data_IF_052983023785
#
_entry.id   IF_052983023785
#
_cell.length_a   1.000
_cell.length_b   1.000
_cell.length_c   1.000
_cell.angle_alpha   90.00
_cell.angle_beta   90.00
_cell.angle_gamma   90.00
#
_symmetry.space_group_name_H-M   'P 1'
#
loop_
_entity.id
_entity.type
_entity.pdbx_description
1 polymer ?
#
# COMPACT_ATOMS: atom_id res chain seq x y z
N UNK A 1 19.17 35.17 2.97
CA UNK A 1 20.21 33.59 3.41
C UNK A 1 18.38 32.41 4.07
N UNK A 2 17.87 33.27 4.69
CA UNK A 2 16.62 32.44 5.29
C UNK A 2 15.82 32.02 4.57
N UNK A 3 15.42 32.85 3.10
CA UNK A 3 14.30 32.37 2.63
C UNK A 3 15.03 31.31 1.40
N UNK A 4 16.15 30.96 1.16
CA UNK A 4 16.70 29.74 0.12
C UNK A 4 16.32 28.79 1.83
N UNK A 5 16.76 28.48 2.59
CA UNK A 5 16.61 27.67 3.71
C UNK A 5 14.90 27.15 3.78
N UNK A 6 14.20 28.14 3.66
CA UNK A 6 12.53 27.84 3.83
C UNK A 6 11.92 26.63 2.81
N UNK A 7 12.55 27.34 1.55
CA UNK A 7 12.28 27.05 0.46
C UNK A 7 13.05 24.69 0.07
N UNK A 8 14.03 25.21 1.05
CA UNK A 8 14.81 23.99 0.95
C UNK A 8 14.15 23.17 1.84
N UNK A 9 13.51 23.14 2.82
CA UNK A 9 13.04 22.48 3.85
C UNK A 9 11.69 22.20 3.31
N UNK A 10 10.64 22.66 2.65
CA UNK A 10 9.72 22.36 2.00
C UNK A 10 9.98 21.55 1.02
N UNK A 11 11.22 21.46 0.31
CA UNK A 11 11.67 20.45 -0.80
C UNK A 11 11.80 19.37 -0.46
N UNK A 12 12.57 19.62 0.78
CA UNK A 12 12.79 18.24 1.76
C UNK A 12 11.84 17.55 2.09
N UNK A 13 11.08 18.15 2.56
CA UNK A 13 9.63 17.52 3.24
C UNK A 13 8.57 16.79 1.97
N UNK A 14 8.54 17.66 0.14
CA UNK A 14 7.78 16.91 -0.54
C UNK A 14 8.85 15.78 -0.91
N UNK A 15 10.16 15.59 -1.16
CA UNK A 15 10.87 14.63 -1.41
C UNK A 15 10.82 13.29 -0.57
N UNK A 16 11.18 13.78 0.88
CA UNK A 16 11.07 12.53 1.57
C UNK A 16 9.54 11.92 1.88
N UNK A 17 8.13 12.14 1.58
CA UNK A 17 6.99 12.01 1.11
C UNK A 17 6.48 10.91 0.47
N UNK A 18 7.83 11.44 -0.82
CA UNK A 18 7.48 10.35 -2.01
C UNK A 18 8.34 9.00 -2.09
N UNK A 19 8.85 8.43 -0.82
CA UNK A 19 9.46 7.00 -1.13
C UNK A 19 8.83 5.73 -0.55
N UNK A 20 7.30 6.25 0.12
CA UNK A 20 6.65 5.20 -0.40
C UNK A 20 5.62 5.18 -1.58
N UNK A 21 6.63 4.64 -2.20
CA UNK A 21 5.52 4.74 -3.78
C UNK A 21 4.76 3.29 -3.21
N UNK A 22 3.62 3.57 -3.72
CA UNK A 22 2.20 3.03 -3.40
C UNK A 22 2.98 1.89 -5.15
N UNK A 23 2.99 0.61 -4.84
CA UNK A 23 3.58 0.03 -6.11
C UNK A 23 2.11 0.35 -6.92
N UNK A 24 2.14 -0.12 -8.54
CA UNK A 24 0.54 0.27 -9.22
C UNK A 24 0.13 -1.20 -9.34
N UNK A 25 -1.25 -0.79 -9.34
CA UNK A 25 -1.97 -1.95 -9.34
C UNK A 25 -2.08 -2.13 -11.12
N UNK A 26 -1.99 -3.81 -10.96
CA UNK A 26 -1.88 -4.13 -12.35
C UNK A 26 -3.24 -3.84 -13.37
N UNK A 27 -3.46 -3.38 -14.38
CA UNK A 27 -5.18 -3.43 -15.34
C UNK A 27 -5.28 -2.23 -14.47
N UNK A 28 -4.95 -1.49 -13.57
CA UNK A 28 -5.47 -0.32 -13.37
C UNK A 28 -5.16 1.31 -14.10
N UNK A 29 -5.50 1.96 -14.58
CA UNK A 29 -4.64 3.48 -15.49
C UNK A 29 -4.32 4.21 -14.75
N UNK A 30 -2.84 4.68 -15.45
CA UNK A 30 -2.51 5.43 -14.49
C UNK A 30 -2.69 6.86 -14.03
N UNK A 31 -3.98 7.57 -14.60
CA UNK A 31 -4.81 8.40 -13.93
C UNK A 31 -5.58 7.72 -12.71
N UNK A 32 -6.42 7.02 -12.62
CA UNK A 32 -6.76 6.30 -11.60
C UNK A 32 -5.71 6.25 -10.38
N UNK A 33 -4.85 5.74 -10.71
CA UNK A 33 -3.39 5.60 -9.95
C UNK A 33 -3.13 6.88 -9.24
N UNK A 34 -2.96 7.59 -9.80
CA UNK A 34 -2.95 8.98 -9.49
C UNK A 34 -3.90 9.79 -8.68
N UNK A 35 -4.93 9.61 -8.84
CA UNK A 35 -5.83 9.85 -8.06
C UNK A 35 -6.53 9.21 -6.77
N UNK A 36 -5.98 7.57 -7.03
CA UNK A 36 -5.37 7.06 -5.82
C UNK A 36 -4.23 7.83 -4.88
N UNK A 37 -3.11 7.92 -5.54
CA UNK A 37 -1.93 8.67 -4.64
C UNK A 37 -2.37 9.81 -4.25
N UNK A 38 -3.35 10.49 -4.70
CA UNK A 38 -3.67 11.81 -4.28
C UNK A 38 -4.53 11.77 -3.40
N UNK A 39 -5.27 11.02 -3.02
CA UNK A 39 -6.44 10.45 -2.13
C UNK A 39 -5.35 9.68 -0.60
N UNK A 40 -4.35 9.73 -0.81
CA UNK A 40 -3.17 8.73 -0.12
C UNK A 40 -2.51 10.06 0.61
N UNK A 41 -2.35 11.30 -0.05
CA UNK A 41 -1.90 12.44 0.33
C UNK A 41 -2.32 13.66 0.63
N UNK A 42 -2.20 13.56 2.47
CA UNK A 42 -1.60 13.48 3.16
C UNK A 42 -1.37 11.67 3.96
N UNK A 43 -0.79 11.09 4.23
CA UNK A 43 -0.89 9.93 4.22
C UNK A 43 -2.27 9.78 5.29
N UNK A 44 -2.53 8.61 4.84
CA UNK A 44 -4.16 8.02 6.08
C UNK A 44 -4.01 8.18 7.78
N UNK A 45 -4.42 8.94 8.72
CA UNK A 45 -3.75 9.04 9.71
C UNK A 45 -3.84 8.11 10.87
N UNK A 46 -5.12 6.51 10.17
CA UNK A 46 -5.41 5.11 10.61
C UNK A 46 -6.26 5.08 9.81
N UNK A 47 -5.52 3.00 9.95
CA UNK A 47 -6.44 1.94 8.98
C UNK A 47 -7.48 2.33 8.50
N UNK A 48 -8.98 3.03 9.70
CA UNK A 48 -10.02 3.20 9.08
C UNK A 48 -9.99 4.57 8.10
N UNK A 49 -9.32 5.86 8.06
CA UNK A 49 -9.21 6.07 7.29
C UNK A 49 -8.64 6.10 5.90
N UNK A 50 -7.31 5.04 5.85
CA UNK A 50 -7.26 4.23 4.73
C UNK A 50 -8.26 3.46 3.94
N UNK A 51 -9.04 2.76 4.79
CA UNK A 51 -10.12 1.61 4.22
C UNK A 51 -11.31 2.88 3.64
N UNK A 52 -11.81 4.00 3.98
CA UNK A 52 -12.45 4.78 3.71
C UNK A 52 -12.45 5.37 2.61
N UNK A 53 -10.94 6.08 2.08
CA UNK A 53 -10.44 6.53 1.29
C UNK A 53 -10.19 5.39 0.28
N UNK A 54 -9.49 4.13 0.27
CA UNK A 54 -9.27 3.00 -0.69
C UNK A 54 -11.06 2.22 -1.20
N UNK A 55 -12.27 2.70 -0.05
CA UNK A 55 -13.35 2.36 -0.96
C UNK A 55 -14.06 3.35 -1.79
N UNK A 56 -13.93 4.47 -1.38
CA UNK A 56 -14.12 5.72 -2.53
C UNK A 56 -13.18 5.35 -3.83
N UNK A 57 -11.90 5.31 -3.90
CA UNK A 57 -11.23 5.38 -5.06
C UNK A 57 -11.90 3.96 -5.54
N UNK A 58 -12.07 2.95 -5.20
CA UNK A 58 -12.82 1.75 -5.70
C UNK A 58 -13.72 1.73 -6.18
N UNK A 59 -14.85 2.63 -5.63
CA UNK A 59 -15.76 3.00 -6.37
C UNK A 59 -16.03 4.07 -7.34
N UNK A 60 -14.65 5.01 -7.33
CA UNK A 60 -14.79 5.99 -8.76
C UNK A 60 -13.91 5.22 -9.73
N UNK A 61 -13.61 4.01 -9.77
CA UNK A 61 -13.23 3.36 -10.75
C UNK A 61 -13.86 2.76 -11.87
N UNK A 62 -14.01 2.80 -13.55
CA UNK A 62 -14.64 1.72 -14.57
C UNK A 62 -14.86 0.39 -13.70
N UNK A 63 -15.91 0.20 -14.30
CA UNK A 63 -15.85 -1.73 -13.63
C UNK A 63 -14.75 -2.41 -14.28
N UNK A 64 -14.11 -2.32 -15.85
CA UNK A 64 -12.92 -3.04 -15.93
C UNK A 64 -11.73 -3.46 -15.03
N UNK A 65 -11.60 -1.53 -14.38
CA UNK A 65 -10.46 -1.48 -13.82
C UNK A 65 -10.54 -1.82 -12.21
N UNK A 66 -12.00 -1.66 -11.75
CA UNK A 66 -11.99 -2.45 -10.83
C UNK A 66 -12.19 -3.53 -10.54
N UNK A 67 -12.38 -4.87 -11.86
CA UNK A 67 -12.10 -6.03 -11.57
C UNK A 67 -10.82 -6.40 -11.21
N UNK A 68 -9.83 -5.41 -12.20
CA UNK A 68 -8.65 -5.51 -11.91
C UNK A 68 -8.01 -5.32 -10.41
N UNK A 69 -8.27 -4.29 -9.83
CA UNK A 69 -8.35 -4.11 -8.62
C UNK A 69 -8.60 -5.18 -7.18
N UNK A 70 -9.52 -5.58 -7.75
CA UNK A 70 -10.69 -6.30 -6.81
C UNK A 70 -9.41 -8.13 -7.11
N UNK A 71 -9.14 -8.23 -7.79
CA UNK A 71 -7.80 -9.25 -8.33
C UNK A 71 -7.18 -9.25 -7.77
N UNK A 72 -6.13 -8.19 -7.64
CA UNK A 72 -4.75 -7.79 -7.37
C UNK A 72 -5.18 -7.89 -5.82
N UNK A 73 -6.21 -7.34 -5.29
CA UNK A 73 -6.67 -7.43 -3.64
C UNK A 73 -6.60 -8.75 -3.35
N UNK A 74 -7.19 -9.67 -3.62
CA UNK A 74 -7.17 -11.06 -3.64
C UNK A 74 -6.00 -11.79 -3.48
N UNK A 75 -5.43 -11.73 -4.84
CA UNK A 75 -4.04 -12.04 -4.78
C UNK A 75 -3.07 -11.71 -3.66
N UNK A 76 -3.07 -10.75 -3.38
CA UNK A 76 -2.45 -9.81 -1.84
C UNK A 76 -2.91 -10.61 -1.03
N UNK A 77 -4.27 -11.07 -0.79
CA UNK A 77 -4.78 -11.74 0.74
C UNK A 77 -4.28 -13.18 0.44
N UNK A 78 -4.36 -13.93 -0.89
CA UNK A 78 -3.84 -15.12 -0.87
C UNK A 78 -2.36 -15.52 -0.62
N UNK A 79 -1.73 -14.46 -1.05
CA UNK A 79 0.09 -14.51 -0.64
C UNK A 79 0.04 -13.95 0.94
N UNK A 80 -0.73 -13.14 1.19
CA UNK A 80 -0.67 -12.73 3.40
C UNK A 80 -0.95 -14.14 3.53
N UNK A 81 -1.99 -14.80 3.56
CA UNK A 81 -2.30 -16.22 3.98
C UNK A 81 -1.65 -17.05 3.74
N UNK A 82 -0.84 -17.56 2.82
CA UNK A 82 0.12 -18.55 2.52
C UNK A 82 1.74 -18.33 3.14
N UNK A 83 1.93 -16.85 3.34
CA UNK A 83 3.13 -16.53 4.29
C UNK A 83 2.94 -17.06 6.14
N UNK A 84 1.51 -16.59 6.37
CA UNK A 84 1.36 -16.58 7.65
C UNK A 84 1.43 -18.09 8.00
N UNK A 85 0.70 -18.99 7.16
CA UNK A 85 0.92 -20.31 7.30
C UNK A 85 2.18 -21.20 7.30
N UNK A 86 2.66 -20.55 6.06
CA UNK A 86 4.27 -21.14 6.37
C UNK A 86 5.23 -21.25 7.68
N UNK A 87 4.77 -19.60 7.93
CA UNK A 87 5.56 -19.07 9.16
C UNK A 87 5.11 -20.07 10.80
N UNK A 88 3.41 -20.58 10.56
CA UNK A 88 3.58 -21.78 12.00
C UNK A 88 4.00 -22.52 11.58
N UNK A 89 4.14 -23.68 10.29
CA UNK A 89 4.56 -24.95 10.09
C UNK A 89 5.79 -24.29 10.21
N UNK A 90 6.82 -23.49 9.95
CA UNK A 90 8.63 -23.35 10.74
C UNK A 90 8.34 -23.20 12.12
N UNK A 91 7.15 -22.74 12.61
CA UNK A 91 7.80 -22.48 14.21
C UNK A 91 7.33 -23.52 14.97
N UNK A 92 6.62 -24.95 14.51
CA UNK A 92 6.84 -25.81 15.29
C UNK A 92 7.34 -27.15 14.68
N UNK A 93 8.10 -26.82 13.07
CA UNK A 93 9.32 -27.89 13.14
C UNK A 93 10.70 -27.19 14.12
N UNK A 94 11.02 -26.08 14.16
CA UNK A 94 12.51 -25.78 14.59
C UNK A 94 12.00 -26.11 16.23
N UNK A 95 10.85 -26.15 16.66
CA UNK A 95 10.78 -26.53 18.61
C UNK A 95 10.71 -27.87 18.34
N UNK A 96 10.45 -29.14 17.70
CA UNK A 96 10.51 -30.07 17.56
C UNK A 96 12.05 -30.70 17.27
N UNK A 97 13.19 -29.88 17.15
CA UNK A 97 14.10 -30.53 17.11
C UNK A 97 15.01 -30.10 18.16
N UNK A 98 14.54 -29.46 18.86
CA UNK A 98 15.89 -29.10 19.99
C UNK A 98 15.25 -29.92 21.08
N UNK A 99 14.64 -30.75 20.80
CA UNK A 99 14.21 -31.98 22.31
C UNK A 99 14.96 -33.27 21.56
N UNK A 100 16.06 -33.30 21.21
CA UNK A 100 17.34 -34.39 21.02
C UNK A 100 18.39 -34.78 21.24
#
# INVERSE_FOLDING_TARGET
MFKLLVLLSIALVIYTKKEHEFKDIPGVSTENMEKLRKLMDPRPESREDFKKKMHEWMNSLPEDEKKAAEKHREERRKAWKLKHQKNETETIETESSEDN
#
